data_IF_534970742256
#
_entry.id   IF_534970742256
#
_cell.length_a   1.000
_cell.length_b   1.000
_cell.length_c   1.000
_cell.angle_alpha   90.00
_cell.angle_beta   90.00
_cell.angle_gamma   90.00
#
_symmetry.space_group_name_H-M   'P 1'
#
loop_
_entity.id
_entity.type
_entity.pdbx_description
1 polymer ?
#
# COMPACT_ATOMS: atom_id res chain seq x y z
N UNK A 1 -1.60 -50.36 35.93
CA UNK A 1 0.07 -50.77 36.28
C UNK A 1 0.57 -49.19 35.89
N UNK A 2 2.10 -49.29 37.35
CA UNK A 2 2.62 -48.49 36.18
C UNK A 2 2.32 -46.95 36.03
N UNK A 3 2.56 -45.63 37.07
CA UNK A 3 3.76 -45.27 38.06
C UNK A 3 4.95 -44.47 36.98
N UNK A 4 5.27 -43.20 37.51
CA UNK A 4 6.20 -42.88 36.03
C UNK A 4 6.34 -41.15 36.75
N UNK A 5 6.62 -40.80 37.48
CA UNK A 5 6.91 -39.33 38.34
C UNK A 5 8.20 -39.03 38.00
N UNK A 6 8.59 -38.20 37.39
CA UNK A 6 10.18 -37.59 36.90
C UNK A 6 10.23 -36.03 37.84
N UNK A 7 11.31 -35.75 38.38
CA UNK A 7 11.74 -34.84 39.66
C UNK A 7 11.87 -33.43 39.09
N UNK A 8 11.37 -32.67 39.62
CA UNK A 8 12.06 -31.47 40.13
C UNK A 8 13.87 -31.29 40.42
N UNK A 9 14.26 -29.94 39.26
CA UNK A 9 15.49 -29.16 39.43
C UNK A 9 15.52 -28.02 38.95
N UNK A 10 15.83 -26.99 40.09
CA UNK A 10 16.52 -26.91 41.12
C UNK A 10 17.92 -25.93 41.11
N UNK A 11 18.01 -25.19 40.57
CA UNK A 11 19.09 -23.91 40.36
C UNK A 11 18.64 -22.70 40.04
N UNK A 12 19.59 -21.16 40.38
CA UNK A 12 20.12 -20.82 41.89
C UNK A 12 20.16 -19.98 41.91
N UNK A 13 19.82 -19.24 42.90
CA UNK A 13 20.46 -17.45 42.97
C UNK A 13 22.08 -17.37 42.93
N UNK A 14 22.16 -16.03 42.53
CA UNK A 14 22.98 -15.21 42.20
C UNK A 14 23.31 -14.19 41.32
N UNK A 15 23.23 -12.84 41.50
CA UNK A 15 23.75 -11.88 41.13
C UNK A 15 24.00 -11.22 41.95
N UNK A 16 24.97 -10.84 42.12
CA UNK A 16 25.48 -9.99 43.28
C UNK A 16 25.94 -8.48 42.78
N UNK A 17 25.78 -7.74 43.47
CA UNK A 17 25.69 -6.28 42.43
C UNK A 17 26.67 -5.51 42.06
N UNK A 18 26.58 -4.73 41.46
CA UNK A 18 27.64 -3.07 41.20
C UNK A 18 27.33 -2.34 41.27
N UNK A 19 27.35 -1.33 42.42
CA UNK A 19 27.36 -0.29 42.84
C UNK A 19 28.57 0.41 42.56
N UNK A 20 28.18 1.53 41.89
CA UNK A 20 29.60 1.95 41.11
C UNK A 20 29.16 3.63 40.77
N UNK A 21 29.68 4.34 42.42
CA UNK A 21 29.33 5.87 42.12
C UNK A 21 31.07 6.16 41.89
N UNK A 22 31.05 7.14 40.77
CA UNK A 22 31.95 7.86 39.94
C UNK A 22 32.10 8.90 39.94
N UNK A 23 31.65 9.65 40.84
CA UNK A 23 32.86 10.85 40.97
C UNK A 23 32.69 12.02 39.70
N UNK A 24 32.05 13.17 40.31
CA UNK A 24 32.28 14.42 39.49
C UNK A 24 33.59 14.63 39.67
N UNK A 25 34.09 15.08 38.28
CA UNK A 25 35.10 16.00 37.86
C UNK A 25 34.43 17.59 37.19
N UNK A 26 34.28 18.23 37.73
CA UNK A 26 34.25 19.57 37.75
C UNK A 26 35.42 20.01 37.06
N UNK A 27 35.39 20.17 35.54
CA UNK A 27 36.11 20.66 34.47
C UNK A 27 35.51 21.63 33.76
N UNK A 28 36.56 22.93 34.53
CA UNK A 28 35.66 24.19 33.84
C UNK A 28 36.05 24.49 32.41
N UNK A 29 35.15 25.11 31.76
CA UNK A 29 35.06 25.66 30.43
C UNK A 29 36.11 26.21 29.74
N UNK A 30 36.84 25.57 28.80
CA UNK A 30 37.61 25.71 27.84
C UNK A 30 37.12 26.40 26.51
N UNK A 31 36.97 27.55 26.39
CA UNK A 31 37.03 28.27 25.18
C UNK A 31 37.41 27.39 23.87
N UNK A 32 36.66 26.28 23.21
CA UNK A 32 37.56 25.79 22.24
C UNK A 32 36.33 26.55 21.06
N UNK A 33 36.90 27.05 20.04
CA UNK A 33 36.59 27.92 18.94
C UNK A 33 35.65 26.62 18.15
N UNK A 34 34.67 27.12 17.26
CA UNK A 34 33.77 26.50 16.83
C UNK A 34 34.17 25.55 16.12
N UNK A 35 34.25 24.69 15.91
CA UNK A 35 35.26 23.58 15.27
C UNK A 35 34.32 23.92 13.89
N UNK A 36 35.38 24.53 12.97
CA UNK A 36 34.88 24.50 11.49
C UNK A 36 34.48 22.92 10.77
N UNK A 37 33.14 22.79 10.90
CA UNK A 37 32.62 21.58 10.70
C UNK A 37 32.72 21.44 8.60
N UNK A 38 33.68 20.78 8.63
CA UNK A 38 33.57 19.96 7.41
C UNK A 38 32.81 18.76 7.42
N UNK A 39 31.69 19.20 7.09
CA UNK A 39 30.69 18.11 7.47
C UNK A 39 30.12 16.97 6.17
N UNK A 40 30.72 16.17 6.78
CA UNK A 40 31.28 14.83 6.18
C UNK A 40 29.30 14.35 5.73
N UNK A 41 28.82 14.79 4.88
CA UNK A 41 27.38 15.11 4.72
C UNK A 41 27.38 13.59 3.55
N UNK A 42 28.29 12.64 3.27
CA UNK A 42 28.29 11.85 2.51
C UNK A 42 27.25 10.56 2.80
N UNK A 43 27.69 9.92 3.76
CA UNK A 43 27.50 9.00 4.03
C UNK A 43 26.71 8.48 5.20
N UNK A 44 25.71 9.41 5.71
CA UNK A 44 24.67 9.53 6.54
C UNK A 44 23.49 8.64 5.54
N UNK A 45 22.91 9.07 4.27
CA UNK A 45 21.86 8.63 3.85
C UNK A 45 21.48 7.11 3.57
N UNK A 46 22.59 6.17 3.51
CA UNK A 46 22.74 4.94 2.94
C UNK A 46 22.33 4.40 4.33
N UNK A 47 23.42 4.38 5.53
CA UNK A 47 22.91 3.61 6.89
C UNK A 47 21.79 3.62 7.50
N UNK A 48 21.02 5.43 7.02
CA UNK A 48 19.87 5.41 7.13
C UNK A 48 18.90 4.63 6.74
N UNK A 49 18.92 5.03 5.40
CA UNK A 49 17.69 3.81 4.10
C UNK A 49 18.11 1.99 4.82
N UNK A 50 19.25 1.62 5.21
CA UNK A 50 19.05 0.18 5.43
C UNK A 50 19.29 0.35 6.81
N UNK A 51 19.20 1.14 7.65
CA UNK A 51 18.21 0.59 9.12
C UNK A 51 16.63 1.07 8.84
N UNK A 52 16.43 1.78 8.21
CA UNK A 52 14.65 2.23 7.78
C UNK A 52 14.21 0.73 7.13
N UNK A 53 15.11 0.23 6.15
CA UNK A 53 14.38 -1.52 5.52
C UNK A 53 14.74 -2.68 6.83
N UNK A 54 16.06 -2.23 7.50
CA UNK A 54 15.92 -3.56 8.36
C UNK A 54 14.76 -3.48 9.42
N UNK A 55 14.26 -2.11 9.80
CA UNK A 55 13.03 -1.83 10.57
C UNK A 55 11.69 -2.12 10.09
N UNK A 56 11.72 -2.20 9.08
CA UNK A 56 10.36 -2.56 8.21
C UNK A 56 10.39 -3.97 8.19
N UNK A 57 11.54 -4.80 7.83
CA UNK A 57 11.43 -6.12 7.85
C UNK A 57 10.83 -7.09 8.86
N UNK A 58 11.72 -6.10 9.95
CA UNK A 58 11.35 -6.78 11.39
C UNK A 58 9.97 -6.81 11.76
N UNK A 59 9.47 -5.69 11.30
CA UNK A 59 8.45 -5.11 11.64
C UNK A 59 7.16 -6.60 10.79
N UNK A 60 7.66 -6.56 9.53
CA UNK A 60 6.61 -7.41 9.01
C UNK A 60 7.04 -8.72 9.28
N UNK A 61 8.06 -9.67 9.97
CA UNK A 61 8.35 -10.79 10.53
C UNK A 61 7.52 -10.54 11.71
N UNK A 62 7.36 -9.43 13.01
CA UNK A 62 6.63 -9.34 14.05
C UNK A 62 5.44 -9.69 13.62
N UNK A 63 4.42 -8.71 12.71
CA UNK A 63 2.87 -9.21 11.80
C UNK A 63 3.27 -10.93 11.59
N UNK A 64 3.59 -11.29 10.91
CA UNK A 64 3.75 -12.70 10.55
C UNK A 64 3.75 -14.01 11.52
N UNK A 65 4.53 -12.94 12.97
CA UNK A 65 5.12 -13.91 14.26
C UNK A 65 2.86 -14.01 14.92
N UNK A 66 2.31 -12.58 14.77
CA UNK A 66 0.94 -12.37 15.28
C UNK A 66 0.03 -12.96 14.54
N UNK A 67 0.40 -13.21 13.40
CA UNK A 67 -0.59 -13.83 12.23
C UNK A 67 -0.70 -15.54 12.59
N UNK A 68 0.21 -16.06 12.52
CA UNK A 68 0.73 -17.12 12.95
C UNK A 68 -0.43 -17.41 14.17
N UNK A 69 -0.29 -16.42 15.59
CA UNK A 69 -1.52 -16.87 16.47
C UNK A 69 -2.64 -16.37 16.80
N UNK A 70 -3.21 -16.04 15.60
CA UNK A 70 -4.13 -15.50 15.40
C UNK A 70 -5.32 -16.85 14.88
N UNK A 71 -6.64 -16.54 15.38
CA UNK A 71 -7.27 -17.85 14.98
C UNK A 71 -7.62 -17.35 13.66
N UNK A 72 -7.72 -16.25 13.07
CA UNK A 72 -8.32 -15.49 12.09
C UNK A 72 -7.53 -14.02 11.96
N UNK A 73 -7.41 -13.58 10.17
CA UNK A 73 -6.44 -12.60 9.66
C UNK A 73 -7.35 -11.21 10.31
N UNK A 74 -8.69 -10.65 10.47
CA UNK A 74 -9.58 -9.95 10.85
C UNK A 74 -9.14 -9.48 12.41
N UNK A 75 -8.50 -10.22 13.42
CA UNK A 75 -8.68 -10.26 14.85
C UNK A 75 -6.79 -8.98 14.43
N UNK A 76 -6.23 -10.06 13.69
CA UNK A 76 -4.83 -9.16 13.41
C UNK A 76 -4.78 -7.83 12.83
N UNK A 77 -5.93 -7.62 11.91
CA UNK A 77 -5.86 -6.17 11.41
C UNK A 77 -7.04 -5.45 12.06
N UNK A 78 -7.83 -6.38 12.74
CA UNK A 78 -8.44 -5.53 13.72
C UNK A 78 -7.47 -4.98 15.19
N UNK A 79 -6.40 -5.43 15.50
CA UNK A 79 -5.44 -4.83 16.58
C UNK A 79 -4.81 -4.05 16.06
N UNK A 80 -4.47 -3.76 14.38
CA UNK A 80 -3.23 -2.30 14.22
C UNK A 80 -4.61 -1.64 13.54
N UNK A 81 -5.45 -1.48 14.00
CA UNK A 81 -6.87 -0.33 13.40
C UNK A 81 -7.12 -0.25 11.87
N UNK A 82 -6.75 -1.69 11.14
CA UNK A 82 -6.95 -2.10 10.18
C UNK A 82 -8.45 -2.55 9.59
N UNK A 83 -8.76 -3.28 10.43
CA UNK A 83 -9.89 -3.25 10.48
C UNK A 83 -11.22 -2.39 9.64
N UNK A 84 -10.94 -1.55 8.84
CA UNK A 84 -12.01 -0.25 8.56
C UNK A 84 -12.12 -1.03 7.07
N UNK A 85 -12.88 -0.72 6.32
CA UNK A 85 -12.81 -0.36 4.79
C UNK A 85 -12.46 1.06 4.08
N UNK A 86 -11.20 0.69 4.38
CA UNK A 86 -10.33 2.18 4.02
C UNK A 86 -9.64 1.97 2.69
N UNK A 87 -10.77 2.57 1.88
CA UNK A 87 -10.15 3.19 0.70
C UNK A 87 -8.80 3.75 0.53
N UNK A 88 -7.34 3.07 0.85
CA UNK A 88 -6.15 3.60 0.57
C UNK A 88 -6.19 5.09 0.77
N UNK A 89 -5.93 5.44 1.93
CA UNK A 89 -5.50 6.47 2.19
C UNK A 89 -3.82 7.01 2.27
N UNK A 90 -3.95 7.52 1.08
CA UNK A 90 -2.41 7.73 0.48
C UNK A 90 -1.60 8.44 1.66
N UNK A 91 -1.35 8.82 2.45
CA UNK A 91 -0.20 9.04 3.65
C UNK A 91 0.16 8.54 4.71
N UNK A 92 -0.24 7.63 5.03
CA UNK A 92 0.77 6.63 6.30
C UNK A 92 1.87 6.25 5.75
N UNK A 93 2.74 5.83 6.44
CA UNK A 93 4.50 5.16 6.10
C UNK A 93 3.89 3.99 5.52
N UNK A 94 2.94 2.87 5.88
CA UNK A 94 2.43 2.01 5.82
C UNK A 94 1.13 1.78 4.91
N UNK A 95 1.36 1.20 3.76
CA UNK A 95 -0.11 1.25 3.03
C UNK A 95 -0.45 -0.20 2.95
N UNK A 96 -1.22 0.20 3.63
CA UNK A 96 -2.24 -1.56 3.99
C UNK A 96 -3.03 -1.62 2.77
N UNK A 97 -2.78 -2.36 1.43
CA UNK A 97 -4.04 -2.72 0.77
C UNK A 97 -4.94 -3.81 1.49
N UNK A 98 -6.65 -2.89 1.69
CA UNK A 98 -7.18 -3.58 2.26
C UNK A 98 -7.67 -5.06 1.71
N UNK A 99 -8.63 -6.32 2.30
CA UNK A 99 -8.98 -7.43 1.95
C UNK A 99 -9.32 -6.95 0.51
N UNK A 100 -8.25 -8.06 0.04
CA UNK A 100 -8.35 -8.34 -1.49
C UNK A 100 -9.72 -9.32 -1.69
N UNK A 101 -11.43 -8.42 -1.55
CA UNK A 101 -12.72 -9.55 -1.16
C UNK A 101 -12.75 -10.22 -2.48
N UNK A 102 -12.01 -10.27 -4.17
CA UNK A 102 -12.43 -10.35 -5.03
C UNK A 102 -11.54 -11.55 -5.55
N UNK A 103 -11.32 -12.38 -6.41
CA UNK A 103 -10.72 -13.43 -6.86
C UNK A 103 -9.46 -12.81 -7.19
N UNK A 104 -8.39 -13.35 -7.23
CA UNK A 104 -6.97 -12.32 -7.62
C UNK A 104 -6.27 -13.37 -8.73
N UNK A 105 -6.31 -12.86 -9.71
CA UNK A 105 -5.37 -13.75 -11.07
C UNK A 105 -4.08 -12.62 -10.69
N UNK A 106 -3.39 -13.58 -11.46
CA UNK A 106 -2.11 -13.37 -11.49
C UNK A 106 -1.74 -11.89 -12.32
N UNK A 107 -2.22 -11.64 -13.03
CA UNK A 107 -2.70 -10.35 -13.83
C UNK A 107 -3.55 -9.36 -12.76
N UNK A 108 -3.67 -9.29 -11.50
CA UNK A 108 -4.18 -8.47 -10.59
C UNK A 108 -2.95 -8.13 -9.83
N UNK A 109 -2.21 -8.95 -9.27
CA UNK A 109 -1.10 -8.46 -8.46
C UNK A 109 0.40 -7.84 -9.49
N UNK A 110 0.01 -6.68 -8.78
CA UNK A 110 1.11 -5.80 -9.69
C UNK A 110 2.61 -6.13 -9.13
N UNK A 111 3.07 -6.59 -8.02
CA UNK A 111 4.14 -6.86 -7.65
C UNK A 111 4.81 -8.25 -8.17
N UNK A 112 5.71 -8.91 -8.86
CA UNK A 112 5.95 -9.79 -9.10
C UNK A 112 6.63 -11.03 -7.70
N UNK A 113 7.20 -10.44 -6.93
CA UNK A 113 7.69 -10.85 -5.93
C UNK A 113 6.07 -11.71 -4.87
N UNK A 114 5.23 -10.44 -4.17
CA UNK A 114 3.87 -11.19 -3.97
C UNK A 114 3.56 -12.13 -4.79
N UNK A 115 3.47 -11.32 -5.97
CA UNK A 115 2.16 -13.01 -7.04
C UNK A 115 3.00 -14.05 -6.94
N UNK A 116 4.34 -14.02 -7.32
CA UNK A 116 5.00 -15.80 -6.76
C UNK A 116 5.15 -16.25 -5.19
N UNK A 117 4.90 -15.18 -4.83
CA UNK A 117 4.72 -15.96 -3.30
C UNK A 117 3.27 -16.73 -3.19
N UNK A 118 2.45 -15.50 -3.54
CA UNK A 118 0.93 -15.90 -3.20
C UNK A 118 0.84 -17.28 -4.10
N UNK A 119 1.28 -17.22 -5.01
CA UNK A 119 0.54 -18.25 -6.03
C UNK A 119 1.40 -19.87 -6.11
N UNK A 120 2.67 -19.27 -5.13
CA UNK A 120 3.21 -20.34 -5.01
C UNK A 120 2.80 -21.24 -3.26
N UNK A 121 2.06 -20.68 -2.90
CA UNK A 121 1.27 -21.16 -1.34
C UNK A 121 1.06 -22.17 -1.67
N UNK A 122 1.21 -23.51 -0.92
CA UNK A 122 0.50 -24.60 -0.95
C UNK A 122 -0.82 -24.52 -0.21
N UNK A 123 -0.71 -23.98 1.11
CA UNK A 123 -2.00 -23.97 1.63
C UNK A 123 -2.81 -22.69 2.09
N UNK A 124 -3.57 -22.39 2.90
CA UNK A 124 -4.36 -21.42 3.31
C UNK A 124 -3.78 -21.04 4.50
N UNK A 125 -3.67 -19.54 4.54
CA UNK A 125 -2.85 -19.12 6.35
C UNK A 125 -2.32 -17.71 5.64
N UNK A 126 -1.52 -17.81 6.78
CA UNK A 126 0.06 -16.46 6.77
C UNK A 126 1.12 -17.14 5.73
N UNK A 127 1.71 -16.79 5.12
CA UNK A 127 3.24 -16.93 4.28
C UNK A 127 4.11 -16.66 5.50
N UNK A 128 4.96 -17.75 5.52
CA UNK A 128 6.18 -17.46 6.45
C UNK A 128 6.96 -16.64 6.60
N UNK A 129 7.47 -16.45 5.36
CA UNK A 129 8.53 -15.19 5.31
C UNK A 129 7.67 -14.12 4.64
N UNK A 130 8.53 -12.53 5.15
CA UNK A 130 7.78 -11.39 4.79
C UNK A 130 8.72 -11.33 3.16
N UNK A 131 7.66 -10.77 2.32
CA UNK A 131 7.74 -10.58 1.15
C UNK A 131 8.42 -9.19 0.23
N UNK A 132 9.65 -9.04 -0.01
CA UNK A 132 10.70 -7.49 -0.83
C UNK A 132 9.51 -7.30 -1.70
N UNK A 133 9.12 -6.00 -1.80
CA UNK A 133 8.22 -5.57 -2.68
C UNK A 133 8.76 -4.15 -3.21
N UNK A 134 8.44 -3.68 -4.00
CA UNK A 134 8.64 -2.50 -4.86
C UNK A 134 8.72 -1.06 -3.79
N UNK A 135 7.61 -1.64 -2.75
CA UNK A 135 7.22 -0.51 -1.92
C UNK A 135 7.70 -0.69 -0.51
N UNK A 136 8.53 -1.70 -0.42
CA UNK A 136 9.01 -2.02 1.11
C UNK A 136 8.45 -3.59 1.25
N UNK A 137 8.20 -4.43 3.09
CA UNK A 137 8.27 -5.49 3.38
C UNK A 137 6.53 -6.02 3.50
N UNK A 138 5.91 -6.69 2.81
CA UNK A 138 4.58 -7.04 2.85
C UNK A 138 4.50 -8.75 4.07
N UNK A 139 3.53 -9.01 4.30
CA UNK A 139 3.32 -10.07 5.22
C UNK A 139 2.04 -10.11 4.27
N UNK A 140 1.86 -11.17 4.40
CA UNK A 140 0.69 -11.78 3.30
C UNK A 140 -0.09 -13.11 4.09
N UNK A 141 -1.76 -12.98 3.98
CA UNK A 141 -2.34 -13.92 3.64
C UNK A 141 -3.29 -14.47 3.15
N UNK A 142 -2.90 -15.73 2.75
CA UNK A 142 -3.40 -16.57 2.19
C UNK A 142 -5.02 -17.13 2.11
N UNK A 143 -6.62 -16.63 1.97
CA UNK A 143 -7.50 -16.83 2.78
C UNK A 143 -8.43 -17.95 1.98
N UNK A 144 -7.97 -18.37 1.06
CA UNK A 144 -8.54 -19.36 -0.22
C UNK A 144 -7.43 -19.74 -1.50
N UNK A 145 -7.60 -21.00 -1.33
CA UNK A 145 -7.07 -21.12 -2.76
C UNK A 145 -8.00 -21.85 -3.37
N UNK A 146 -8.25 -21.45 -5.07
CA UNK A 146 -8.79 -22.74 -5.93
C UNK A 146 -7.86 -22.91 -6.64
N UNK A 147 -7.99 -24.43 -6.57
CA UNK A 147 -6.97 -25.35 -7.93
C UNK A 147 -7.62 -24.71 -8.96
N UNK A 148 -6.30 -24.70 -9.72
CA UNK A 148 -6.69 -24.53 -11.42
C UNK A 148 -7.39 -25.81 -11.56
N UNK A 149 -8.23 -25.92 -12.31
CA UNK A 149 -9.13 -26.48 -12.83
C UNK A 149 -9.17 -26.32 -14.52
N UNK A 150 -9.20 -26.93 -15.32
CA UNK A 150 -9.57 -26.57 -16.78
C UNK A 150 -11.74 -26.58 -16.36
N UNK A 151 -11.32 -25.16 -16.16
CA UNK A 151 -12.60 -24.62 -16.64
C UNK A 151 -13.67 -25.53 -17.74
N UNK A 152 -14.43 -25.93 -18.00
CA UNK A 152 -15.19 -26.32 -19.17
C UNK A 152 -15.89 -25.57 -19.81
N UNK A 153 -15.68 -25.21 -21.14
CA UNK A 153 -16.76 -24.41 -21.34
C UNK A 153 -18.32 -23.84 -21.25
N UNK A 154 -19.04 -24.93 -20.95
CA UNK A 154 -20.09 -24.57 -20.51
C UNK A 154 -20.26 -23.69 -18.62
N UNK A 155 -18.79 -24.09 -18.00
CA UNK A 155 -18.98 -23.16 -16.77
C UNK A 155 -18.33 -21.54 -17.01
N UNK A 156 -18.05 -21.61 -18.18
CA UNK A 156 -17.40 -20.05 -18.47
C UNK A 156 -18.12 -19.57 -19.63
N UNK A 157 -19.09 -20.29 -20.24
CA UNK A 157 -20.26 -20.21 -21.08
C UNK A 157 -20.64 -18.79 -20.94
N UNK A 158 -21.61 -18.41 -19.72
CA UNK A 158 -22.17 -17.17 -19.50
C UNK A 158 -21.44 -16.20 -18.95
N UNK A 159 -20.05 -16.45 -18.27
CA UNK A 159 -19.27 -15.22 -18.76
C UNK A 159 -18.97 -14.65 -19.85
N UNK A 160 -17.98 -15.85 -20.48
CA UNK A 160 -17.94 -15.20 -21.93
C UNK A 160 -19.38 -14.24 -22.53
N UNK A 161 -20.15 -14.68 -22.39
CA UNK A 161 -21.25 -14.46 -23.11
C UNK A 161 -21.49 -12.97 -22.82
N UNK A 162 -21.56 -12.68 -21.25
CA UNK A 162 -21.84 -11.48 -21.15
C UNK A 162 -20.83 -10.56 -21.45
N UNK A 163 -19.22 -11.01 -21.19
CA UNK A 163 -18.70 -10.21 -21.54
C UNK A 163 -18.34 -9.79 -23.09
N UNK A 164 -18.64 -10.61 -24.26
CA UNK A 164 -18.94 -10.80 -25.88
C UNK A 164 -20.16 -9.71 -25.62
N UNK A 165 -21.68 -9.64 -24.93
CA UNK A 165 -22.67 -9.06 -24.97
C UNK A 165 -22.24 -7.38 -24.97
N UNK A 166 -21.08 -7.33 -23.77
CA UNK A 166 -20.61 -6.07 -23.20
C UNK A 166 -20.02 -5.11 -24.08
N UNK A 167 -18.99 -5.65 -24.66
CA UNK A 167 -18.61 -5.53 -25.61
C UNK A 167 -19.28 -5.37 -27.50
N UNK A 168 -20.05 -6.25 -27.11
CA UNK A 168 -20.68 -5.90 -28.76
C UNK A 168 -21.89 -4.29 -28.41
N UNK A 169 -22.35 -4.09 -27.25
CA UNK A 169 -23.18 -2.74 -26.77
C UNK A 169 -22.05 -1.60 -26.94
N UNK A 170 -20.54 -2.02 -26.18
CA UNK A 170 -19.82 -0.59 -26.00
C UNK A 170 -19.33 -0.28 -27.72
N UNK A 171 -19.69 -1.21 -28.80
CA UNK A 171 -19.23 -1.62 -30.11
C UNK A 171 -20.42 -0.54 -31.37
N UNK A 172 -21.28 -1.06 -30.52
CA UNK A 172 -22.56 -0.42 -31.16
C UNK A 172 -22.86 1.12 -30.67
N UNK A 173 -23.13 1.03 -29.52
CA UNK A 173 -22.98 2.30 -28.82
C UNK A 173 -21.93 3.63 -29.45
N UNK A 174 -20.81 3.32 -29.56
CA UNK A 174 -19.84 4.11 -30.16
C UNK A 174 -20.57 4.61 -31.77
N UNK A 175 -20.73 3.06 -32.38
CA UNK A 175 -21.14 3.18 -34.19
C UNK A 175 -22.16 4.11 -34.40
N UNK A 176 -23.51 4.20 -33.02
CA UNK A 176 -24.60 5.11 -32.79
C UNK A 176 -24.72 6.33 -32.70
N UNK A 177 -23.41 6.69 -31.53
CA UNK A 177 -23.11 8.33 -31.31
C UNK A 177 -22.10 8.60 -33.06
N UNK A 178 -21.37 8.62 -33.76
CA UNK A 178 -20.85 8.64 -34.80
C UNK A 178 -21.50 8.79 -35.66
N UNK A 179 -23.07 7.68 -35.99
CA UNK A 179 -24.19 7.81 -37.12
C UNK A 179 -25.19 8.88 -35.87
N UNK A 180 -25.47 9.28 -35.67
CA UNK A 180 -25.80 10.70 -34.49
C UNK A 180 -24.72 11.86 -34.58
N UNK A 181 -23.83 11.96 -34.74
CA UNK A 181 -22.99 12.85 -35.17
C UNK A 181 -22.82 13.24 -36.49
N UNK A 182 -23.00 12.16 -37.51
CA UNK A 182 -22.55 12.39 -38.52
C UNK A 182 -24.46 13.20 -39.59
N UNK A 183 -25.21 12.50 -38.88
CA UNK A 183 -26.88 12.87 -39.13
C UNK A 183 -27.32 14.28 -38.68
N UNK A 184 -26.86 14.51 -37.48
CA UNK A 184 -26.75 16.01 -36.31
C UNK A 184 -25.84 16.97 -37.60
N UNK A 185 -25.99 17.08 -38.50
CA UNK A 185 -25.59 18.45 -39.40
C UNK A 185 -25.30 19.21 -37.83
N UNK A 186 -24.45 19.34 -36.87
CA UNK A 186 -24.66 20.48 -36.14
C UNK A 186 -23.85 21.43 -36.72
N UNK A 187 -24.54 22.25 -37.28
CA UNK A 187 -24.03 23.56 -37.27
C UNK A 187 -23.83 24.04 -36.50
N UNK A 188 -22.88 24.03 -35.81
CA UNK A 188 -21.78 24.56 -34.60
C UNK A 188 -22.10 25.79 -35.27
N UNK A 189 -23.13 26.80 -35.09
CA UNK A 189 -23.11 28.35 -35.09
C UNK A 189 -21.73 28.89 -34.60
N UNK A 190 -20.95 28.37 -35.08
CA UNK A 190 -19.21 29.49 -34.33
C UNK A 190 -19.47 30.74 -35.07
N UNK A 191 -20.47 30.95 -36.31
CA UNK A 191 -20.39 32.74 -36.28
C UNK A 191 -21.52 32.92 -35.24
N UNK A 192 -22.47 32.24 -34.51
CA UNK A 192 -23.29 33.08 -33.60
C UNK A 192 -22.77 32.99 -32.09
N UNK A 193 -21.76 31.96 -31.63
CA UNK A 193 -20.86 31.73 -30.80
C UNK A 193 -19.57 33.07 -30.38
N UNK A 194 -18.76 33.42 -31.44
CA UNK A 194 -17.89 33.63 -31.88
C UNK A 194 -18.70 35.31 -31.93
N UNK A 195 -19.95 35.80 -32.39
CA UNK A 195 -20.63 36.61 -32.44
C UNK A 195 -21.29 37.32 -30.75
N UNK A 196 -21.54 35.87 -30.16
CA UNK A 196 -22.02 36.44 -28.46
C UNK A 196 -20.79 36.49 -27.64
N UNK A 197 -19.32 35.84 -28.18
CA UNK A 197 -18.15 36.01 -27.50
C UNK A 197 -17.61 37.31 -27.94
N UNK A 198 -17.47 38.37 -29.45
CA UNK A 198 -17.47 39.37 -29.40
C UNK A 198 -18.62 40.78 -28.84
N UNK A 199 -19.51 40.25 -28.65
CA UNK A 199 -20.56 40.92 -27.82
C UNK A 199 -20.83 41.29 -26.71
N UNK A 200 -20.05 40.24 -25.74
CA UNK A 200 -19.51 40.01 -23.85
C UNK A 200 -18.18 40.58 -24.13
N UNK A 201 -16.99 40.40 -24.47
CA UNK A 201 -15.68 41.07 -24.84
C UNK A 201 -15.55 42.63 -24.74
N UNK A 202 -16.86 42.96 -25.38
CA UNK A 202 -16.53 44.23 -25.35
C UNK A 202 -17.54 45.19 -23.89
N UNK A 203 -16.04 44.76 -22.93
CA UNK A 203 -16.24 45.46 -21.85
C UNK A 203 -16.57 46.81 -21.40
N UNK A 204 -17.31 47.69 -21.53
CA UNK A 204 -16.97 49.25 -21.61
C UNK A 204 -15.86 49.56 -20.51
N UNK A 205 -15.06 50.42 -21.57
CA UNK A 205 -13.80 50.66 -20.70
C UNK A 205 -14.48 52.29 -19.70
N UNK A 206 -14.93 52.23 -18.84
CA UNK A 206 -15.47 52.53 -17.78
C UNK A 206 -14.35 53.78 -17.50
N UNK A 207 -14.59 54.97 -18.23
CA UNK A 207 -13.72 55.65 -18.08
C UNK A 207 -13.11 56.12 -17.27
N UNK A 208 -11.66 56.15 -16.99
CA UNK A 208 -10.92 57.39 -15.61
C UNK A 208 -11.87 58.42 -15.66
N UNK A 209 -12.90 58.70 -14.76
CA UNK A 209 -12.89 59.80 -14.13
C UNK A 209 -12.20 60.68 -13.24
N UNK A 210 -11.22 60.96 -13.70
CA UNK A 210 -9.86 61.90 -13.13
C UNK A 210 -10.87 62.93 -11.64
N UNK A 211 -11.19 62.49 -10.67
CA UNK A 211 -11.29 63.17 -9.58
C UNK A 211 -10.04 64.31 -9.12
N UNK A 212 -10.34 65.32 -9.13
CA UNK A 212 -9.33 66.81 -9.29
C UNK A 212 -9.45 66.49 -7.78
#
# INVERSE_FOLDING_TARGET
GAAGGGVSGGADAGVPGRVGDASAADAGPADAGPPSGDSDAGTAPAAEAARADAAAKAFAEHVIAQMNEAPSPDEVLSEYGLSGNHGSSSNELFSVRGRMHDEVTESGIGDSAVRTAVFDADQTGPIPHPVETTSGWAAIWVVGIEPAHDQTLAEVHDEISRALQTEAMRKWLGAETDRLRRSTKVVRNQDAIDALAKMHWQEPATGGASVQ
#
